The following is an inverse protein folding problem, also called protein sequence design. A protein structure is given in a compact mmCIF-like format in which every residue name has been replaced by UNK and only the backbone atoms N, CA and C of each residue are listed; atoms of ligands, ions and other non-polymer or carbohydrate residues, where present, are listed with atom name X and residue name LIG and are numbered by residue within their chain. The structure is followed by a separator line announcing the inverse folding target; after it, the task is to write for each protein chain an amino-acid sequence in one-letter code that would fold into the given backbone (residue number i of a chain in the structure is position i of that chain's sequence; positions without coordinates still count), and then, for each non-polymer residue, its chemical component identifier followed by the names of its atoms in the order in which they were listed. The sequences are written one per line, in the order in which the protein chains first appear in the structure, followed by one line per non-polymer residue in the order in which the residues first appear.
data_IF_731421245107
#
_entry.id   IF_731421245107
#
_cell.length_a   1.000
_cell.length_b   1.000
_cell.length_c   1.000
_cell.angle_alpha   90.00
_cell.angle_beta   90.00
_cell.angle_gamma   90.00
#
_symmetry.space_group_name_H-M   'P 1'
#
loop_
_entity.id
_entity.type
_entity.pdbx_description
1 polymer ?
#
# COMPACT_ATOMS: atom_id res chain seq x y z
N UNK A 1 -8.13 -21.87 15.56
CA UNK A 1 -8.06 -20.38 15.22
C UNK A 1 -7.58 -19.42 16.14
N UNK A 2 -6.05 -19.38 15.88
CA UNK A 2 -5.55 -18.88 17.20
C UNK A 2 -5.43 -17.13 17.33
N UNK A 3 -4.89 -16.83 15.79
CA UNK A 3 -4.75 -15.55 15.15
C UNK A 3 -5.82 -14.30 15.55
N UNK A 4 -7.03 -14.57 15.53
CA UNK A 4 -7.99 -13.74 15.76
C UNK A 4 -8.18 -13.43 17.14
N UNK A 5 -7.67 -14.02 18.36
CA UNK A 5 -8.06 -14.20 20.13
C UNK A 5 -6.49 -13.34 20.27
N UNK A 6 -5.59 -13.41 19.62
CA UNK A 6 -4.39 -12.72 19.74
C UNK A 6 -4.71 -11.05 19.19
N UNK A 7 -5.70 -10.94 18.63
CA UNK A 7 -5.57 -9.75 17.57
C UNK A 7 -6.77 -8.68 18.58
N UNK A 8 -7.41 -9.65 19.90
CA UNK A 8 -8.35 -8.89 20.18
C UNK A 8 -7.58 -8.48 21.81
N UNK A 9 -6.43 -9.46 22.37
CA UNK A 9 -6.08 -9.29 23.57
C UNK A 9 -5.09 -8.08 23.21
N UNK A 10 -4.25 -7.97 22.20
CA UNK A 10 -3.06 -7.23 22.00
C UNK A 10 -4.32 -5.60 21.32
N UNK A 11 -5.39 -5.67 21.16
CA UNK A 11 -6.47 -4.98 21.28
C UNK A 11 -6.99 -3.64 22.54
N UNK A 12 -6.82 -4.92 23.57
CA UNK A 12 -7.37 -4.42 25.15
C UNK A 12 -6.38 -4.21 25.76
N UNK A 13 -4.92 -4.37 25.32
CA UNK A 13 -3.91 -3.95 26.65
C UNK A 13 -2.89 -2.96 26.03
N UNK A 14 -2.99 -2.52 24.75
CA UNK A 14 -2.01 -1.63 24.18
C UNK A 14 -2.92 -0.41 22.88
N UNK A 15 -4.18 -0.96 23.24
CA UNK A 15 -5.10 0.07 22.62
C UNK A 15 -4.78 0.11 21.09
N UNK A 16 -5.30 1.20 20.06
CA UNK A 16 -5.12 1.23 18.54
C UNK A 16 -3.70 1.64 18.49
N UNK A 17 -2.72 1.98 19.31
CA UNK A 17 -1.36 2.26 19.43
C UNK A 17 -0.42 0.93 19.60
N UNK A 18 -0.98 -0.09 19.93
CA UNK A 18 -0.08 -1.59 19.46
C UNK A 18 -0.57 -2.09 18.37
N UNK A 19 -1.70 -1.93 17.60
CA UNK A 19 -1.62 -2.27 16.30
C UNK A 19 -0.54 -1.28 15.30
N UNK A 20 -1.06 -0.24 15.51
CA UNK A 20 0.17 1.04 14.91
C UNK A 20 1.65 0.76 15.19
N UNK A 21 1.76 0.49 15.97
CA UNK A 21 3.30 -0.07 16.60
C UNK A 21 3.65 -1.47 16.09
N UNK A 22 2.59 -2.27 15.64
CA UNK A 22 3.03 -3.68 15.32
C UNK A 22 2.99 -3.93 13.92
N UNK A 23 2.28 -2.82 13.17
CA UNK A 23 2.10 -2.91 11.58
C UNK A 23 2.15 -1.20 11.20
N UNK A 24 2.29 -0.15 11.57
CA UNK A 24 2.52 1.01 11.28
C UNK A 24 3.14 0.68 10.06
N UNK A 25 5.12 0.09 10.65
CA UNK A 25 5.84 -0.12 9.55
C UNK A 25 5.55 -0.78 7.92
N UNK A 26 4.08 -1.38 8.20
CA UNK A 26 3.44 -2.13 6.86
C UNK A 26 2.57 -1.19 6.35
N UNK A 27 2.06 -0.42 6.85
CA UNK A 27 1.29 0.78 6.29
C UNK A 27 2.28 1.80 5.73
N UNK A 28 2.95 2.23 6.24
CA UNK A 28 4.05 2.61 5.96
C UNK A 28 4.77 2.38 4.58
N UNK A 29 5.51 1.25 4.66
CA UNK A 29 5.93 0.37 3.63
C UNK A 29 4.87 0.49 2.28
N UNK A 30 3.85 0.26 2.86
CA UNK A 30 2.26 -0.26 1.63
C UNK A 30 2.53 0.92 0.77
N UNK A 31 2.53 2.74 1.59
CA UNK A 31 2.28 3.85 1.64
C UNK A 31 3.33 4.10 0.34
N UNK A 32 4.47 3.91 0.96
CA UNK A 32 5.37 3.98 -0.33
C UNK A 32 5.79 3.20 -1.34
N UNK A 33 5.54 2.18 -1.27
CA UNK A 33 5.98 0.81 -2.54
C UNK A 33 4.51 1.91 -3.19
N UNK A 34 3.30 1.55 -3.25
CA UNK A 34 2.40 2.34 -3.82
C UNK A 34 2.50 3.56 -4.40
N UNK A 35 3.26 4.41 -3.69
CA UNK A 35 3.77 5.89 -4.41
C UNK A 35 4.90 5.64 -5.38
N UNK A 36 5.95 5.00 -4.96
CA UNK A 36 6.95 4.36 -6.34
C UNK A 36 6.53 3.73 -6.91
N UNK A 37 5.38 2.88 -7.20
CA UNK A 37 4.51 1.93 -8.26
C UNK A 37 3.95 3.01 -9.32
N UNK A 38 3.12 3.42 -8.61
CA UNK A 38 2.35 5.05 -8.91
C UNK A 38 3.36 5.83 -9.99
N UNK A 39 4.13 6.26 -9.61
CA UNK A 39 5.69 6.98 -10.03
C UNK A 39 5.90 6.57 -11.69
N UNK A 40 6.40 4.90 -11.99
CA UNK A 40 6.82 4.39 -12.71
C UNK A 40 5.47 3.99 -13.64
N UNK A 41 4.19 4.02 -13.16
CA UNK A 41 3.02 3.41 -13.97
C UNK A 41 2.91 4.56 -14.66
N UNK A 42 3.08 5.98 -14.28
CA UNK A 42 2.74 6.97 -14.92
C UNK A 42 3.86 7.17 -16.28
N UNK A 43 5.12 7.13 -15.67
CA UNK A 43 5.66 7.31 -16.77
C UNK A 43 5.92 5.90 -17.90
N UNK A 44 5.31 5.03 -17.39
CA UNK A 44 5.21 3.99 -18.47
C UNK A 44 3.66 4.05 -19.62
N UNK A 45 2.51 4.70 -18.95
CA UNK A 45 1.38 4.43 -18.88
C UNK A 45 0.85 6.33 -20.33
N UNK A 46 2.20 6.97 -19.55
CA UNK A 46 2.12 8.58 -20.79
C UNK A 46 2.28 7.80 -22.36
N UNK A 47 3.63 7.73 -21.80
CA UNK A 47 4.27 7.29 -23.31
C UNK A 47 3.40 6.32 -24.41
N UNK A 48 2.82 4.95 -23.20
CA UNK A 48 1.87 4.27 -23.73
C UNK A 48 0.71 4.50 -24.18
N UNK A 49 -0.07 5.73 -23.66
CA UNK A 49 -0.85 6.75 -24.46
C UNK A 49 -0.73 7.52 -25.63
N UNK A 50 0.40 8.28 -25.83
CA UNK A 50 0.75 8.91 -26.74
C UNK A 50 1.14 8.09 -27.83
N UNK A 51 1.78 7.27 -27.73
CA UNK A 51 2.35 5.72 -28.64
C UNK A 51 0.94 5.22 -29.11
N UNK A 52 -0.03 5.08 -28.94
CA UNK A 52 -1.84 4.28 -29.28
C UNK A 52 -2.11 5.61 -29.57
N UNK A 53 -2.10 6.76 -29.25
CA UNK A 53 -3.20 7.81 -29.76
C UNK A 53 -2.37 8.02 -31.22
N UNK A 54 -0.92 7.82 -31.45
CA UNK A 54 -0.38 8.70 -32.31
C UNK A 54 -0.52 7.37 -34.04
N UNK A 55 -0.34 6.27 -33.56
CA UNK A 55 -0.49 5.19 -34.43
C UNK A 55 -1.56 4.84 -34.56
N UNK A 56 -3.00 5.61 -34.13
CA UNK A 56 -4.51 4.99 -34.53
C UNK A 56 -4.59 6.38 -35.26
N UNK A 57 -4.34 7.26 -35.77
CA UNK A 57 -4.46 8.28 -36.76
C UNK A 57 -3.66 8.08 -38.06
#
# INVERSE_FOLDING_TARGET
MKIVRDIRTTLKESGLKGVWKKYGWKLFAAFFVYYLIRDIIIYLLLPYLIYKGVTTS
#
